data_IF_486072569244
#
_entry.id   IF_486072569244
#
_cell.length_a   1.000
_cell.length_b   1.000
_cell.length_c   1.000
_cell.angle_alpha   90.00
_cell.angle_beta   90.00
_cell.angle_gamma   90.00
#
_symmetry.space_group_name_H-M   'P 1'
#
loop_
_entity.id
_entity.type
_entity.pdbx_description
1 polymer ?
#
# COMPACT_ATOMS: atom_id res chain seq x y z
N UNK A 1 -0.16 14.63 -13.89
CA UNK A 1 -0.84 13.78 -12.54
C UNK A 1 -1.96 12.71 -13.20
N UNK A 2 -2.35 12.27 -12.07
CA UNK A 2 -3.01 10.91 -12.24
C UNK A 2 -4.25 10.59 -11.08
N UNK A 3 -5.26 10.39 -11.43
CA UNK A 3 -6.19 9.80 -10.30
C UNK A 3 -7.12 8.24 -10.69
N UNK A 4 -7.60 7.52 -10.00
CA UNK A 4 -8.32 6.46 -10.08
C UNK A 4 -9.64 6.52 -9.97
N UNK A 5 -10.04 6.48 -11.05
CA UNK A 5 -11.78 6.60 -11.59
C UNK A 5 -12.38 5.66 -10.99
N UNK A 6 -12.05 4.20 -11.41
CA UNK A 6 -12.55 3.44 -11.00
C UNK A 6 -11.76 2.21 -10.29
N UNK A 7 -12.08 1.55 -9.53
CA UNK A 7 -11.80 -0.41 -9.29
C UNK A 7 -12.84 -0.76 -9.49
N UNK A 8 -12.95 -2.16 -10.23
CA UNK A 8 -14.22 -3.14 -10.55
C UNK A 8 -13.48 -4.53 -10.46
N UNK A 9 -13.94 -4.96 -9.08
CA UNK A 9 -13.30 -6.65 -9.48
C UNK A 9 -14.59 -7.72 -9.61
N UNK A 10 -13.83 -8.22 -10.29
CA UNK A 10 -14.88 -8.68 -11.05
C UNK A 10 -15.58 -10.47 -10.26
N UNK A 11 -15.99 -10.17 -9.36
CA UNK A 11 -16.35 -11.14 -7.90
C UNK A 11 -17.62 -11.17 -7.72
N UNK A 12 -18.49 -12.12 -7.24
CA UNK A 12 -19.95 -12.11 -7.17
C UNK A 12 -19.87 -11.49 -5.64
N UNK A 13 -18.99 -11.54 -4.74
CA UNK A 13 -18.93 -10.71 -3.48
C UNK A 13 -18.29 -9.62 -3.37
N UNK A 14 -18.41 -8.94 -2.54
CA UNK A 14 -18.19 -7.72 -2.29
C UNK A 14 -16.47 -7.81 -2.23
N UNK A 15 -15.70 -6.88 -2.48
CA UNK A 15 -14.44 -6.88 -2.42
C UNK A 15 -13.74 -5.97 -1.85
N UNK A 16 -13.51 -5.29 -0.67
CA UNK A 16 -12.88 -3.60 -0.46
C UNK A 16 -11.80 -3.74 -0.73
N UNK A 17 -11.20 -2.26 -1.20
CA UNK A 17 -10.41 -2.22 -1.82
C UNK A 17 -9.49 0.18 -1.32
N UNK A 18 -8.69 0.16 -1.24
CA UNK A 18 -8.05 1.47 -1.11
C UNK A 18 -6.36 1.66 -1.21
N UNK A 19 -6.13 2.91 -1.29
CA UNK A 19 -4.56 3.14 -1.84
C UNK A 19 -4.17 3.80 -0.35
N UNK A 20 -3.01 3.37 -0.09
CA UNK A 20 -2.05 3.30 1.15
C UNK A 20 -2.23 4.76 2.08
N UNK A 21 -2.14 5.60 0.93
CA UNK A 21 -2.33 6.99 1.50
C UNK A 21 -3.61 7.44 2.09
N UNK A 22 -4.15 6.79 2.02
CA UNK A 22 -5.72 6.93 2.97
C UNK A 22 -6.39 8.08 2.86
N UNK A 23 -6.19 8.12 1.52
CA UNK A 23 -7.21 9.08 0.10
C UNK A 23 -8.27 8.46 -0.52
N UNK A 24 -9.23 9.45 -1.20
CA UNK A 24 -10.32 8.54 -1.74
C UNK A 24 -9.57 8.12 -3.45
N UNK A 25 -9.79 7.55 -4.12
CA UNK A 25 -9.63 6.72 -5.20
C UNK A 25 -9.09 7.99 -6.46
N UNK A 26 -10.64 8.96 -6.27
CA UNK A 26 -10.51 10.53 -7.03
C UNK A 26 -9.46 11.24 -6.94
N UNK A 27 -9.28 11.06 -5.83
CA UNK A 27 -7.78 11.73 -5.52
C UNK A 27 -6.79 12.58 -6.81
N UNK A 28 -6.31 13.28 -6.90
CA UNK A 28 -5.50 13.93 -7.94
C UNK A 28 -3.76 13.33 -6.88
N UNK A 29 -2.92 12.61 -7.57
CA UNK A 29 -2.05 12.28 -7.27
C UNK A 29 -1.02 12.41 -8.90
N UNK A 30 0.38 12.38 -8.16
CA UNK A 30 1.83 13.25 -9.09
C UNK A 30 1.68 14.55 -9.50
N UNK A 31 2.65 15.37 -10.30
CA UNK A 31 2.63 16.56 -9.83
C UNK A 31 4.49 16.66 -9.78
N UNK A 32 4.76 18.09 -9.92
CA UNK A 32 6.38 18.39 -9.42
C UNK A 32 6.96 17.86 -8.14
N UNK A 33 7.35 17.13 -8.38
CA UNK A 33 8.53 15.76 -7.22
C UNK A 33 9.12 17.38 -6.34
N UNK A 34 8.54 16.94 -4.86
CA UNK A 34 9.13 17.75 -4.20
C UNK A 34 10.83 16.63 -3.85
N UNK A 35 11.87 17.58 -3.57
CA UNK A 35 13.00 16.91 -2.73
C UNK A 35 12.36 15.91 -1.86
N UNK A 36 13.03 14.67 -2.29
CA UNK A 36 12.61 13.29 -0.96
C UNK A 36 11.16 13.14 -0.87
N UNK A 37 10.65 13.05 -2.02
CA UNK A 37 8.96 12.67 -1.98
C UNK A 37 9.35 11.35 -2.95
N UNK A 38 8.67 10.35 -2.15
CA UNK A 38 8.78 9.09 -3.00
C UNK A 38 7.51 9.12 -3.67
N UNK A 39 7.29 9.07 -5.11
CA UNK A 39 5.84 9.35 -6.18
C UNK A 39 5.73 7.57 -5.96
N UNK A 40 5.56 6.78 -4.99
CA UNK A 40 5.29 5.42 -4.93
C UNK A 40 3.81 5.52 -4.22
N UNK A 41 2.44 5.05 -4.98
CA UNK A 41 0.96 4.58 -4.18
C UNK A 41 0.94 3.14 -4.54
N UNK A 42 0.09 2.48 -2.94
CA UNK A 42 -0.51 1.13 -3.39
C UNK A 42 -1.84 0.72 -3.58
N UNK A 43 -2.17 0.73 -4.25
CA UNK A 43 -3.86 0.14 -4.41
C UNK A 43 -3.87 -1.18 -4.08
N UNK A 44 -4.43 -1.60 -2.90
CA UNK A 44 -4.74 -2.99 -1.75
C UNK A 44 -6.25 -3.36 -2.45
N UNK A 45 -6.20 -4.55 -2.68
CA UNK A 45 -7.23 -5.42 -3.13
C UNK A 45 -7.37 -6.42 -2.45
N UNK A 46 -8.31 -6.28 -1.17
CA UNK A 46 -8.61 -7.03 0.21
C UNK A 46 -8.72 -8.69 -0.53
N UNK A 47 -7.72 -9.26 0.02
CA UNK A 47 -7.62 -11.07 0.17
C UNK A 47 -7.24 -11.41 -1.25
N UNK A 48 -6.39 -10.35 -2.62
CA UNK A 48 -5.97 -10.88 -3.41
C UNK A 48 -4.81 -9.96 -3.83
N UNK A 49 -4.67 -9.21 -3.44
CA UNK A 49 -3.17 -8.31 -3.78
C UNK A 49 -3.04 -7.22 -3.70
N UNK A 50 -1.96 -6.41 -4.49
CA UNK A 50 -2.14 -5.19 -4.36
C UNK A 50 -1.40 -4.69 -6.03
N UNK A 51 -1.51 -3.53 -6.36
CA UNK A 51 -0.65 -2.87 -7.33
C UNK A 51 0.15 -1.56 -7.05
N UNK A 52 1.60 -1.81 -6.75
CA UNK A 52 2.29 -0.44 -6.88
C UNK A 52 2.48 0.46 -8.14
N UNK A 53 2.12 1.54 -7.75
CA UNK A 53 1.59 2.62 -8.94
C UNK A 53 2.91 3.86 -8.51
N UNK A 54 3.66 4.23 -9.63
CA UNK A 54 4.90 4.69 -9.71
C UNK A 54 4.57 6.06 -10.27
N UNK A 55 4.99 7.22 -10.35
CA UNK A 55 4.91 8.09 -11.30
C UNK A 55 6.52 8.39 -11.46
N UNK A 56 6.73 7.73 -12.50
CA UNK A 56 8.33 8.03 -13.04
C UNK A 56 8.45 9.02 -14.02
N UNK A 57 7.64 9.80 -14.19
CA UNK A 57 7.75 10.95 -15.16
C UNK A 57 8.10 12.21 -14.01
N UNK A 58 9.39 12.35 -14.56
CA UNK A 58 10.43 13.55 -14.18
C UNK A 58 10.54 15.09 -14.66
N UNK A 59 9.92 14.35 -16.14
CA UNK A 59 9.48 15.59 -16.88
C UNK A 59 8.97 14.86 -18.23
N UNK A 60 7.97 15.71 -19.09
CA UNK A 60 7.29 15.37 -20.34
C UNK A 60 8.48 14.96 -21.23
N UNK A 61 8.45 13.58 -21.54
CA UNK A 61 9.22 13.68 -22.76
C UNK A 61 9.03 14.68 -23.98
N UNK A 62 9.64 14.79 -24.75
CA UNK A 62 9.72 15.97 -26.09
C UNK A 62 8.19 15.89 -26.21
N UNK A 63 7.21 14.60 -26.16
CA UNK A 63 5.85 14.59 -26.91
C UNK A 63 4.81 15.30 -25.79
N UNK A 64 5.34 15.62 -24.54
CA UNK A 64 4.66 15.80 -23.91
C UNK A 64 3.91 14.84 -22.43
N UNK A 65 4.74 13.53 -22.85
CA UNK A 65 3.97 11.98 -22.38
C UNK A 65 4.53 11.98 -20.85
N UNK A 66 3.92 11.24 -20.11
CA UNK A 66 3.78 11.19 -18.63
C UNK A 66 3.48 9.49 -18.54
N UNK A 67 4.67 9.05 -17.67
CA UNK A 67 4.23 7.45 -17.53
C UNK A 67 4.21 7.15 -16.29
N UNK A 68 3.20 6.10 -16.03
CA UNK A 68 3.09 5.81 -14.57
C UNK A 68 3.98 3.99 -14.45
N UNK A 69 4.15 3.77 -13.55
CA UNK A 69 4.81 2.23 -13.22
C UNK A 69 3.46 1.44 -12.91
N UNK A 70 3.20 0.56 -13.20
CA UNK A 70 1.73 -0.14 -12.32
C UNK A 70 2.56 -1.71 -12.17
N UNK A 71 2.83 -2.43 -11.33
CA UNK A 71 3.84 -3.23 -10.48
C UNK A 71 4.92 -3.46 -11.94
N UNK A 72 5.96 -2.59 -11.72
CA UNK A 72 6.93 -1.91 -13.01
C UNK A 72 6.28 -1.99 -14.52
N UNK A 73 5.08 -1.94 -14.90
CA UNK A 73 4.64 -1.96 -16.23
C UNK A 73 4.08 -0.31 -16.64
N UNK A 74 4.49 0.08 -17.78
CA UNK A 74 4.33 1.02 -18.07
C UNK A 74 3.25 1.32 -18.60
N UNK A 75 2.78 2.52 -18.01
CA UNK A 75 1.09 3.20 -18.21
C UNK A 75 1.21 4.22 -18.77
N UNK A 76 1.13 4.70 -20.06
CA UNK A 76 1.63 5.84 -20.53
C UNK A 76 0.28 6.92 -20.37
N UNK A 77 0.35 8.21 -20.44
CA UNK A 77 -0.40 9.22 -20.67
C UNK A 77 -0.46 10.22 -21.14
N UNK A 78 -1.58 11.53 -21.52
CA UNK A 78 -0.79 12.92 -21.92
C UNK A 78 -1.87 13.49 -20.77
N UNK A 79 -1.00 14.59 -20.27
CA UNK A 79 -1.67 15.61 -19.48
C UNK A 79 -2.26 14.89 -17.97
N UNK A 80 -3.31 14.51 -18.07
CA UNK A 80 -3.79 13.86 -16.60
C UNK A 80 -4.45 12.95 -17.16
N UNK A 81 -4.05 11.60 -16.50
CA UNK A 81 -4.51 10.67 -16.05
C UNK A 81 -5.85 9.81 -15.41
N UNK A 82 -7.05 9.38 -16.08
CA UNK A 82 -8.19 8.88 -14.94
C UNK A 82 -8.33 7.39 -15.05
N UNK A 83 -7.65 6.69 -14.63
CA UNK A 83 -7.40 5.23 -14.29
C UNK A 83 -8.40 3.95 -14.06
N UNK A 84 -8.80 3.36 -14.50
CA UNK A 84 -9.76 2.30 -14.33
C UNK A 84 -9.36 0.96 -14.38
N UNK A 85 -9.57 0.64 -13.10
CA UNK A 85 -8.79 -1.26 -13.13
C UNK A 85 -9.73 -1.87 -12.89
N UNK A 86 -9.76 -3.19 -14.09
CA UNK A 86 -10.67 -4.30 -13.88
C UNK A 86 -9.72 -5.10 -13.06
N UNK A 87 -10.23 -5.82 -12.32
CA UNK A 87 -9.11 -7.18 -11.61
C UNK A 87 -10.09 -8.36 -11.56
N UNK A 88 -9.39 -9.51 -11.71
CA UNK A 88 -9.87 -10.96 -11.67
C UNK A 88 -9.98 -11.49 -10.72
N UNK A 89 -10.64 -12.49 -10.31
CA UNK A 89 -10.11 -13.72 -9.36
C UNK A 89 -8.72 -14.15 -9.04
N UNK A 90 -8.46 -14.20 -10.27
CA UNK A 90 -7.24 -14.93 -10.64
C UNK A 90 -5.94 -14.11 -10.04
N UNK A 91 -6.43 -12.45 -9.82
CA UNK A 91 -5.05 -11.67 -9.67
C UNK A 91 -4.79 -11.11 -11.02
N UNK A 92 -5.43 -11.26 -11.64
CA UNK A 92 -5.35 -10.49 -13.10
C UNK A 92 -5.76 -8.88 -12.65
N UNK A 93 -4.89 -8.30 -13.62
CA UNK A 93 -5.55 -7.15 -13.63
C UNK A 93 -5.53 -6.08 -15.15
N UNK A 94 -6.28 -5.31 -15.56
CA UNK A 94 -6.58 -4.38 -16.92
C UNK A 94 -6.88 -3.27 -16.25
N UNK A 95 -5.59 -2.31 -16.18
CA UNK A 95 -5.46 -0.66 -16.66
C UNK A 95 -6.16 -0.27 -17.67
N UNK A 96 -7.33 1.25 -17.70
CA UNK A 96 -7.51 1.30 -18.83
C UNK A 96 -7.49 2.87 -18.99
N UNK A 97 -7.67 3.44 -20.02
CA UNK A 97 -7.91 5.24 -19.66
C UNK A 97 -7.23 6.22 -20.47
N UNK A 98 -7.42 6.64 -21.15
CA UNK A 98 -6.94 7.62 -22.88
C UNK A 98 -6.81 6.98 -23.65
N UNK A 99 -7.48 5.74 -24.29
CA UNK A 99 -7.17 4.91 -25.11
C UNK A 99 -5.75 4.00 -24.96
N UNK A 100 -5.23 3.87 -23.77
CA UNK A 100 -4.29 3.07 -23.43
C UNK A 100 -4.59 2.01 -22.41
N UNK A 101 -4.51 0.37 -22.72
CA UNK A 101 -4.68 -0.34 -21.70
C UNK A 101 -2.91 -0.90 -21.32
N UNK A 102 -3.04 -1.63 -20.15
CA UNK A 102 -2.37 -2.20 -19.44
C UNK A 102 -2.84 -3.68 -18.61
N UNK A 103 -2.62 -4.77 -19.10
CA UNK A 103 -3.28 -5.86 -18.13
C UNK A 103 -1.43 -5.98 -17.57
N UNK A 104 -1.74 -6.59 -15.87
CA UNK A 104 -0.45 -7.66 -15.53
C UNK A 104 -1.46 -8.40 -14.17
N UNK A 105 -0.47 -8.83 -13.07
CA UNK A 105 -0.68 -9.21 -12.15
C UNK A 105 -0.58 -8.62 -10.66
N UNK A 106 -1.59 -8.52 -9.99
CA UNK A 106 -1.18 -8.06 -8.26
C UNK A 106 -0.42 -8.72 -7.98
N UNK A 107 0.66 -7.91 -7.04
CA UNK A 107 1.63 -8.71 -6.47
C UNK A 107 0.84 -9.66 -5.05
N UNK A 108 1.06 -10.38 -4.67
CA UNK A 108 0.81 -10.89 -3.36
C UNK A 108 0.94 -10.72 -2.41
N UNK A 109 0.16 -10.12 -1.15
CA UNK A 109 0.23 -9.90 0.15
C UNK A 109 1.28 -10.49 0.77
N UNK A 110 2.31 -10.51 1.21
CA UNK A 110 3.40 -11.39 1.70
C UNK A 110 2.68 -12.19 2.95
N UNK A 111 3.25 -13.42 2.60
CA UNK A 111 2.98 -14.22 3.67
C UNK A 111 3.44 -14.05 5.26
N UNK A 112 3.11 -13.94 6.14
CA UNK A 112 3.58 -13.85 7.65
C UNK A 112 3.94 -15.60 8.27
N UNK A 113 4.94 -15.47 7.71
CA UNK A 113 5.81 -17.02 8.30
C UNK A 113 5.95 -17.60 9.54
N UNK A 114 6.20 -18.47 10.15
CA UNK A 114 7.08 -18.76 11.41
C UNK A 114 8.49 -18.07 10.98
N UNK A 115 9.06 -18.19 10.49
CA UNK A 115 10.74 -17.32 10.14
C UNK A 115 10.12 -15.94 10.79
N UNK A 116 9.17 -14.98 9.98
CA UNK A 116 9.12 -13.96 10.08
C UNK A 116 8.33 -13.65 11.43
N UNK A 117 7.72 -14.34 11.95
CA UNK A 117 6.73 -14.26 13.49
C UNK A 117 8.46 -13.92 14.63
N UNK A 118 9.06 -15.60 14.41
CA UNK A 118 10.40 -15.82 15.21
C UNK A 118 11.40 -14.20 15.07
N UNK A 119 11.53 -13.88 14.03
CA UNK A 119 12.73 -12.77 13.87
C UNK A 119 11.77 -11.54 14.73
N UNK A 120 10.55 -11.40 13.99
CA UNK A 120 9.45 -10.19 15.01
C UNK A 120 9.95 -10.23 16.58
N UNK A 121 9.98 -11.73 17.07
CA UNK A 121 10.16 -12.05 18.58
C UNK A 121 11.68 -11.49 19.15
N UNK A 122 12.49 -12.04 18.22
CA UNK A 122 13.93 -11.61 18.56
C UNK A 122 13.84 -9.89 18.76
N UNK A 123 13.38 -9.71 17.24
CA UNK A 123 13.08 -7.91 17.65
C UNK A 123 12.79 -7.36 18.84
N UNK A 124 11.57 -7.63 19.57
CA UNK A 124 10.77 -7.24 20.57
C UNK A 124 11.80 -7.71 21.26
N UNK A 125 12.35 -8.91 21.68
CA UNK A 125 13.24 -8.95 22.93
C UNK A 125 14.53 -8.24 23.15
N UNK A 126 14.68 -7.90 21.82
CA UNK A 126 16.17 -6.93 21.50
C UNK A 126 15.54 -5.15 21.53
N UNK A 127 14.38 -4.96 21.96
CA UNK A 127 13.91 -3.85 22.29
C UNK A 127 13.75 -2.63 21.02
N UNK A 128 13.78 -3.61 19.60
CA UNK A 128 13.91 -2.44 18.76
C UNK A 128 12.29 -2.43 18.15
N UNK A 129 11.46 -3.15 18.42
CA UNK A 129 9.93 -2.97 18.46
C UNK A 129 9.40 -3.41 19.63
N UNK A 130 8.98 -2.19 19.68
CA UNK A 130 8.45 -0.94 19.36
C UNK A 130 9.96 -0.30 20.02
N UNK A 131 10.19 1.03 19.46
CA UNK A 131 11.17 1.56 19.47
C UNK A 131 11.10 2.31 21.24
N UNK A 132 11.79 1.96 22.32
CA UNK A 132 11.60 2.39 23.20
C UNK A 132 12.01 4.33 23.62
N UNK A 133 13.07 4.45 22.68
CA UNK A 133 13.11 5.85 22.95
C UNK A 133 13.05 6.72 21.88
N UNK A 134 11.58 6.77 21.88
CA UNK A 134 11.07 7.66 20.40
C UNK A 134 11.65 9.60 20.66
N UNK A 135 11.81 10.33 19.65
CA UNK A 135 12.06 11.54 19.67
C UNK A 135 11.11 12.41 20.17
N UNK A 136 9.72 11.84 20.39
CA UNK A 136 8.00 12.57 20.55
C UNK A 136 7.12 11.36 21.04
N UNK A 137 6.57 11.84 21.71
CA UNK A 137 5.30 11.15 22.15
C UNK A 137 5.62 10.06 23.58
N UNK A 138 4.66 9.50 23.69
CA UNK A 138 4.41 8.56 25.21
C UNK A 138 4.46 7.29 24.61
N UNK A 139 5.34 6.05 24.71
CA UNK A 139 5.68 4.50 24.70
C UNK A 139 3.82 4.31 25.23
N UNK A 140 3.89 3.47 24.00
CA UNK A 140 2.45 2.69 24.73
C UNK A 140 2.68 1.44 25.38
N UNK A 141 1.84 1.04 27.00
CA UNK A 141 2.27 0.08 27.59
C UNK A 141 1.84 -1.05 26.63
N UNK A 142 1.56 -2.50 26.92
CA UNK A 142 1.92 -3.70 26.61
C UNK A 142 0.26 -3.57 26.38
N UNK A 143 -0.78 -3.65 27.67
CA UNK A 143 -2.25 -3.23 27.61
C UNK A 143 -2.45 -2.65 26.68
N UNK A 144 -1.92 -1.58 26.04
CA UNK A 144 -2.61 -0.91 24.82
C UNK A 144 -2.44 -1.30 23.79
N UNK A 145 -1.14 -2.06 23.16
CA UNK A 145 -1.00 -2.64 22.66
C UNK A 145 -1.65 -3.66 22.00
N UNK A 146 -2.58 -4.93 22.57
CA UNK A 146 -2.96 -5.59 23.03
C UNK A 146 -4.52 -5.28 22.77
N UNK A 147 -4.70 -3.76 23.85
CA UNK A 147 -6.07 -3.23 22.89
C UNK A 147 -6.38 -2.91 21.64
N UNK A 148 -4.78 -2.56 20.59
CA UNK A 148 -4.74 -2.06 19.29
C UNK A 148 -4.92 -3.84 18.54
N UNK A 149 -4.38 -4.95 18.85
CA UNK A 149 -4.61 -5.74 18.77
C UNK A 149 -5.62 -6.55 17.96
N UNK A 150 -6.59 -6.57 18.96
CA UNK A 150 -7.91 -6.88 19.58
C UNK A 150 -8.94 -5.83 18.45
N UNK A 151 -8.37 -4.57 18.60
CA UNK A 151 -9.48 -3.73 17.72
C UNK A 151 -9.33 -3.93 16.46
N UNK A 152 -8.00 -4.15 15.80
CA UNK A 152 -7.72 -4.38 14.55
C UNK A 152 -7.98 -5.49 13.73
N UNK A 153 -7.65 -7.02 14.77
CA UNK A 153 -7.28 -8.21 14.29
C UNK A 153 -8.44 -9.15 15.45
N UNK A 154 -9.15 -8.98 14.98
CA UNK A 154 -9.90 -9.80 16.51
C UNK A 154 -9.78 -10.94 16.47
N UNK A 155 -9.16 -11.86 17.32
CA UNK A 155 -9.37 -13.32 17.40
C UNK A 155 -8.14 -14.02 16.26
N UNK A 156 -7.46 -12.89 15.77
CA UNK A 156 -5.92 -13.47 15.41
C UNK A 156 -4.86 -13.96 16.55
N UNK A 157 -4.22 -15.25 16.08
CA UNK A 157 -3.14 -15.43 16.73
C UNK A 157 -1.68 -14.69 16.98
N UNK A 158 -1.78 -13.92 15.83
CA UNK A 158 -0.66 -13.01 15.46
C UNK A 158 -1.10 -11.62 15.74
N UNK A 159 -2.44 -11.27 16.41
CA UNK A 159 -2.76 -9.97 16.59
C UNK A 159 -1.97 -8.98 17.07
N UNK A 160 -1.13 -8.92 18.38
CA UNK A 160 -0.26 -8.64 19.48
C UNK A 160 1.08 -8.17 18.14
N UNK A 161 1.64 -9.20 17.82
CA UNK A 161 2.75 -8.67 16.60
C UNK A 161 2.06 -7.65 15.35
N UNK A 162 0.82 -7.88 14.85
CA UNK A 162 0.86 -6.75 14.10
C UNK A 162 0.44 -5.87 15.00
N UNK A 163 0.06 -5.48 15.73
CA UNK A 163 -0.45 -4.33 16.26
C UNK A 163 0.81 -3.54 16.84
N UNK A 164 1.88 -4.33 17.31
CA UNK A 164 3.24 -3.88 17.45
C UNK A 164 4.30 -3.40 16.14
N UNK A 165 3.92 -4.19 14.84
CA UNK A 165 3.89 -3.49 13.67
C UNK A 165 3.31 -2.09 13.25
N UNK A 166 2.12 -1.73 13.49
CA UNK A 166 1.07 -0.36 13.29
C UNK A 166 1.87 0.46 14.45
N UNK A 167 2.67 0.08 15.60
CA UNK A 167 2.98 0.94 16.77
C UNK A 167 4.23 1.58 16.52
N UNK A 168 4.86 0.69 15.86
CA UNK A 168 6.57 0.74 15.62
C UNK A 168 6.60 2.31 15.46
N UNK A 169 7.22 3.36 16.10
CA UNK A 169 6.76 4.95 15.67
C UNK A 169 8.40 5.65 14.95
N UNK A 170 9.23 4.39 14.59
CA UNK A 170 10.68 4.84 14.11
C UNK A 170 9.93 5.31 12.68
N UNK A 171 8.67 5.32 12.15
CA UNK A 171 8.50 5.51 10.48
C UNK A 171 7.51 6.10 10.40
N UNK A 172 7.40 7.56 11.09
CA UNK A 172 6.44 8.12 9.75
C UNK A 172 6.30 8.00 8.31
N UNK A 173 7.51 7.49 8.09
CA UNK A 173 7.02 6.85 6.46
C UNK A 173 7.83 5.43 6.40
N UNK A 174 7.81 4.83 7.62
CA UNK A 174 7.61 3.23 7.01
C UNK A 174 6.89 2.50 7.94
N UNK A 175 5.03 2.13 7.48
CA UNK A 175 3.98 1.40 7.79
C UNK A 175 4.71 0.27 6.69
N UNK A 176 5.78 -0.82 7.48
CA UNK A 176 6.25 -2.32 6.59
C UNK A 176 4.75 -2.81 6.41
N UNK A 177 4.54 -2.09 4.92
CA UNK A 177 3.69 -3.11 4.42
C UNK A 177 3.65 -4.43 3.84
N UNK A 178 3.19 -4.74 4.73
CA UNK A 178 3.16 -6.61 4.18
C UNK A 178 1.75 -6.68 5.08
N UNK A 179 1.36 -5.80 5.90
CA UNK A 179 0.26 -5.86 6.53
C UNK A 179 -0.93 -4.88 5.73
N UNK A 180 -2.17 -5.49 5.85
CA UNK A 180 -3.52 -4.47 5.43
C UNK A 180 -3.18 -3.61 5.83
N UNK A 181 -3.20 -2.42 5.48
CA UNK A 181 -3.94 -1.17 5.63
C UNK A 181 -5.52 -0.74 6.03
N UNK A 182 -5.95 -0.62 6.90
CA UNK A 182 -7.58 -0.44 7.05
C UNK A 182 -7.45 0.94 7.06
#
# INVERSE_FOLDING_TARGET
MWSISSVKVNSKQAVSYYVCDGFPLEKVRGGEKQEGQESGQRLMINGLGYIDIEDISSQPDAMGEFVLKLNGLSYRYHEQANIQFEIELDGTFTATGQDNHVSGKLHAIPAVTPEVLALFDEMMEHKIVPYQNPPSGTTKSIEQLQQLAEQYYPGDANGFNYAMCLYDWTSPSFIRIDGPCK
#
